data_IF_279878518281
#
_entry.id   IF_279878518281
#
_cell.length_a   1.000
_cell.length_b   1.000
_cell.length_c   1.000
_cell.angle_alpha   90.00
_cell.angle_beta   90.00
_cell.angle_gamma   90.00
#
_symmetry.space_group_name_H-M   'P 1'
#
loop_
_entity.id
_entity.type
_entity.pdbx_description
1 polymer ?
#
# COMPACT_ATOMS: atom_id res chain seq x y z
N UNK A 1 26.15 -20.75 14.62
CA UNK A 1 25.80 -19.65 15.19
C UNK A 1 25.67 -17.91 14.26
N UNK A 2 26.93 -17.75 13.91
CA UNK A 2 26.83 -16.18 13.36
C UNK A 2 26.52 -16.26 12.05
N UNK A 3 26.64 -17.29 11.11
CA UNK A 3 25.71 -17.59 9.97
C UNK A 3 24.61 -16.85 9.96
N UNK A 4 23.75 -18.18 10.76
CA UNK A 4 22.27 -18.54 10.92
C UNK A 4 21.91 -17.17 11.03
N UNK A 5 22.19 -15.72 12.03
CA UNK A 5 22.17 -14.72 12.55
C UNK A 5 21.99 -13.70 11.53
N UNK A 6 23.03 -13.80 10.38
CA UNK A 6 23.12 -12.77 9.74
C UNK A 6 21.99 -13.22 8.46
N UNK A 7 22.04 -14.92 8.26
CA UNK A 7 20.92 -14.74 7.74
C UNK A 7 19.49 -14.53 7.47
N UNK A 8 18.71 -15.30 9.07
CA UNK A 8 17.92 -14.62 9.44
C UNK A 8 17.23 -13.09 9.64
N UNK A 9 18.19 -12.42 10.00
CA UNK A 9 18.39 -10.83 9.83
C UNK A 9 18.15 -10.20 8.39
N UNK A 10 19.06 -10.76 7.38
CA UNK A 10 18.96 -10.47 5.95
C UNK A 10 17.53 -10.58 5.38
N UNK A 11 16.78 -11.90 6.03
CA UNK A 11 15.40 -12.69 5.74
C UNK A 11 14.53 -11.12 5.93
N UNK A 12 14.64 -11.45 6.94
CA UNK A 12 13.25 -10.02 7.98
C UNK A 12 13.63 -8.67 7.66
N UNK A 13 14.75 -8.29 7.28
CA UNK A 13 14.92 -7.17 6.44
C UNK A 13 14.75 -6.79 4.85
N UNK A 14 14.88 -8.06 4.12
CA UNK A 14 14.13 -8.05 3.00
C UNK A 14 12.53 -8.33 2.98
N UNK A 15 11.64 -8.92 4.14
CA UNK A 15 10.73 -9.14 4.01
C UNK A 15 10.19 -7.79 4.41
N UNK A 16 10.53 -6.47 5.05
CA UNK A 16 9.67 -5.88 5.91
C UNK A 16 10.05 -4.58 4.91
N UNK A 17 10.89 -4.76 4.22
CA UNK A 17 11.05 -3.69 2.94
C UNK A 17 10.31 -4.41 1.83
N UNK A 18 10.19 -5.51 1.54
CA UNK A 18 9.86 -5.65 0.68
C UNK A 18 8.06 -5.46 0.96
N UNK A 19 7.95 -5.46 1.97
CA UNK A 19 5.89 -5.42 2.53
C UNK A 19 5.90 -4.06 2.54
N UNK A 20 6.49 -2.99 2.87
CA UNK A 20 6.63 -1.74 2.49
C UNK A 20 6.51 -1.05 1.62
N UNK A 21 7.81 -1.45 0.59
CA UNK A 21 8.04 -1.51 -0.79
C UNK A 21 6.38 -1.11 -1.16
N UNK A 22 5.73 -2.27 -1.14
CA UNK A 22 4.43 -2.95 -2.20
C UNK A 22 3.49 -1.74 -1.84
N UNK A 23 3.51 -2.26 -0.57
CA UNK A 23 2.14 -0.91 0.04
C UNK A 23 2.62 0.61 -0.35
N UNK A 24 2.94 1.13 -0.04
CA UNK A 24 3.55 2.35 -0.87
C UNK A 24 3.11 2.94 -1.87
N UNK A 25 3.68 1.38 -3.07
CA UNK A 25 3.96 2.04 -3.89
C UNK A 25 2.13 1.88 -4.94
N UNK A 26 0.95 0.55 -4.34
CA UNK A 26 -0.33 0.80 -4.52
C UNK A 26 -1.01 1.99 -3.87
N UNK A 27 -0.39 2.53 -2.75
CA UNK A 27 -0.86 4.02 -1.89
C UNK A 27 -1.03 4.77 -3.01
N UNK A 28 0.11 4.96 -3.62
CA UNK A 28 1.13 6.43 -4.44
C UNK A 28 0.28 6.39 -5.55
N UNK A 29 0.60 4.77 -6.65
CA UNK A 29 -0.48 4.85 -7.51
C UNK A 29 -1.84 5.21 -7.52
N UNK A 30 -2.77 4.72 -6.28
CA UNK A 30 -4.33 5.50 -6.20
C UNK A 30 -3.85 6.64 -5.57
N UNK A 31 -2.87 7.17 -5.05
CA UNK A 31 -3.30 8.61 -5.23
C UNK A 31 -3.45 9.32 -6.61
N UNK A 32 -2.69 9.13 -7.65
CA UNK A 32 -1.70 9.59 -8.46
C UNK A 32 -3.07 9.23 -9.99
N UNK A 33 -3.36 8.01 -9.80
CA UNK A 33 -4.05 7.52 -11.37
C UNK A 33 -5.93 7.40 -10.66
N UNK A 34 -5.47 7.27 -9.53
CA UNK A 34 -7.11 6.62 -9.21
C UNK A 34 -7.24 4.84 -9.46
N UNK A 35 -5.99 3.85 -10.17
CA UNK A 35 -6.19 2.89 -10.10
C UNK A 35 -4.86 2.34 -10.73
N UNK A 36 -4.35 1.00 -10.74
CA UNK A 36 -3.04 0.04 -10.50
C UNK A 36 -3.17 -0.97 -11.30
N UNK A 37 -2.08 -1.54 -11.94
CA UNK A 37 -2.33 -2.26 -13.43
C UNK A 37 -1.48 -3.99 -12.55
N UNK A 38 -2.05 -4.79 -12.31
CA UNK A 38 -1.24 -5.96 -11.91
C UNK A 38 -1.46 -6.95 -13.55
N UNK A 39 -0.04 -7.20 -14.23
CA UNK A 39 -0.42 -7.97 -15.67
C UNK A 39 -1.31 -7.18 -16.64
N UNK A 40 -2.12 -7.82 -16.92
CA UNK A 40 -3.46 -7.60 -17.81
C UNK A 40 -4.82 -7.06 -17.07
N UNK A 41 -4.65 -7.03 -15.50
CA UNK A 41 -6.12 -6.85 -14.86
C UNK A 41 -5.37 -5.29 -14.45
N UNK A 42 -6.62 -4.28 -14.49
CA UNK A 42 -6.67 -3.02 -13.71
C UNK A 42 -7.97 -3.03 -12.78
N UNK A 43 -6.80 -2.17 -11.44
CA UNK A 43 -7.58 -2.54 -9.82
C UNK A 43 -7.88 -0.66 -9.84
N UNK A 44 -9.30 -0.50 -10.07
CA UNK A 44 -9.41 0.87 -9.24
C UNK A 44 -9.70 0.63 -7.92
N UNK A 45 -9.28 2.53 -7.35
CA UNK A 45 -8.89 2.66 -5.94
C UNK A 45 -9.08 3.74 -5.67
N UNK A 46 -10.04 3.94 -4.19
CA UNK A 46 -10.71 5.64 -3.51
C UNK A 46 -9.71 5.39 -2.62
N UNK A 47 -9.22 6.49 -2.57
CA UNK A 47 -8.80 7.14 -0.85
C UNK A 47 -10.08 7.21 -0.05
N UNK A 48 -9.94 6.45 0.84
CA UNK A 48 -11.21 7.01 1.82
C UNK A 48 -10.27 7.89 3.01
N UNK A 49 -10.74 9.18 2.77
CA UNK A 49 -10.62 10.34 3.81
C UNK A 49 -11.27 10.29 4.53
N UNK A 50 -10.72 9.58 5.85
CA UNK A 50 -11.66 9.72 7.29
C UNK A 50 -12.69 10.59 7.26
N UNK A 51 -14.27 10.90 6.55
CA UNK A 51 -15.26 11.71 7.03
C UNK A 51 -15.06 12.21 8.47
N UNK A 52 -14.32 13.46 8.92
CA UNK A 52 -14.75 13.74 10.06
C UNK A 52 -16.06 14.04 9.73
N UNK A 53 -17.17 13.61 10.97
CA UNK A 53 -18.90 13.91 10.14
C UNK A 53 -19.24 15.03 10.12
N UNK A 54 -19.01 15.78 9.21
CA UNK A 54 -19.39 17.16 8.32
C UNK A 54 -19.56 17.70 6.51
N UNK A 55 -19.15 16.14 6.30
CA UNK A 55 -20.32 16.02 4.66
C UNK A 55 -21.03 14.94 4.27
N UNK A 56 -22.08 15.00 5.20
CA UNK A 56 -23.22 14.31 4.87
C UNK A 56 -24.75 15.51 4.64
N UNK A 57 -24.34 16.73 3.94
CA UNK A 57 -25.82 17.21 3.78
C UNK A 57 -25.56 18.21 2.34
N UNK A 58 -26.12 17.60 1.35
CA UNK A 58 -26.72 17.66 0.04
C UNK A 58 -28.08 16.84 -0.28
N UNK A 59 -29.19 17.74 0.11
CA UNK A 59 -29.62 17.45 -1.20
C UNK A 59 -30.43 16.45 -2.00
N UNK A 60 -30.99 16.14 -1.86
CA UNK A 60 -32.77 15.99 -2.10
C UNK A 60 -33.47 15.14 -0.79
#
# INVERSE_FOLDING_TARGET
MKLLFWVLLAFLIGWLGGWRHAHITVADECERLGKFFVGDTVFECTKIKKVTPSKEKSID
#
